data_IF_061475031125
#
_entry.id   IF_061475031125
#
_cell.length_a   1.000
_cell.length_b   1.000
_cell.length_c   1.000
_cell.angle_alpha   90.00
_cell.angle_beta   90.00
_cell.angle_gamma   90.00
#
_symmetry.space_group_name_H-M   'P 1'
#
loop_
_entity.id
_entity.type
_entity.pdbx_description
1 polymer ?
#
# COMPACT_ATOMS: atom_id res chain seq x y z
N UNK A 1 26.46 19.31 21.61
CA UNK A 1 25.06 19.35 21.18
C UNK A 1 24.41 18.30 20.61
N UNK A 2 23.66 17.63 20.89
CA UNK A 2 22.52 16.96 20.88
C UNK A 2 21.46 17.96 19.59
N UNK A 3 22.22 17.32 18.10
CA UNK A 3 20.99 17.76 17.20
C UNK A 3 19.79 17.40 17.14
N UNK A 4 19.03 18.09 17.39
CA UNK A 4 17.13 17.84 17.32
C UNK A 4 17.05 17.23 15.77
N UNK A 5 16.48 16.44 15.56
CA UNK A 5 16.03 15.78 14.21
C UNK A 5 14.34 16.83 13.63
N UNK A 6 14.72 17.66 12.62
CA UNK A 6 13.49 18.59 11.45
C UNK A 6 12.35 17.50 12.54
N UNK A 7 12.46 16.34 12.36
CA UNK A 7 11.41 15.65 12.53
C UNK A 7 10.77 15.53 14.20
N UNK A 8 11.32 16.68 15.02
CA UNK A 8 10.66 16.21 16.14
C UNK A 8 10.78 15.44 17.01
N UNK A 9 11.63 14.34 16.86
CA UNK A 9 12.31 13.37 17.16
C UNK A 9 14.06 13.58 17.36
N UNK A 10 14.55 12.96 18.17
CA UNK A 10 16.13 12.99 18.71
C UNK A 10 16.61 12.22 17.22
N UNK A 11 17.89 12.69 16.53
CA UNK A 11 18.22 12.16 15.24
C UNK A 11 18.90 10.73 16.28
N UNK A 12 18.98 9.48 14.98
CA UNK A 12 19.23 8.13 16.06
C UNK A 12 20.18 7.51 14.73
N UNK A 13 21.30 7.83 14.87
CA UNK A 13 22.86 7.24 14.28
C UNK A 13 22.56 5.36 13.78
N UNK A 14 21.70 4.91 14.71
CA UNK A 14 21.70 3.23 14.54
C UNK A 14 20.41 2.89 13.72
N UNK A 15 19.63 4.12 13.87
CA UNK A 15 18.57 3.46 12.54
C UNK A 15 18.77 2.66 11.48
N UNK A 16 17.75 1.63 11.52
CA UNK A 16 17.86 0.59 10.26
C UNK A 16 16.26 1.08 9.15
N UNK A 17 16.30 1.16 7.96
CA UNK A 17 15.51 0.47 6.81
C UNK A 17 14.75 -0.60 7.14
N UNK A 18 13.45 -0.14 7.34
CA UNK A 18 12.56 -0.92 7.06
C UNK A 18 11.90 -1.18 5.87
N UNK A 19 12.00 -2.31 5.27
CA UNK A 19 11.84 -2.31 3.56
C UNK A 19 10.25 -3.43 3.05
N UNK A 20 9.26 -2.67 2.78
CA UNK A 20 8.32 -3.55 1.95
C UNK A 20 7.84 -3.29 0.78
N UNK A 21 7.54 -4.22 0.08
CA UNK A 21 7.02 -4.08 -1.50
C UNK A 21 5.50 -4.10 -1.75
N UNK A 22 5.05 -3.06 -1.95
CA UNK A 22 3.73 -2.93 -2.77
C UNK A 22 3.46 -3.62 -3.90
N UNK A 23 3.24 -4.49 -4.19
CA UNK A 23 2.85 -5.08 -5.37
C UNK A 23 1.72 -5.78 -6.13
N UNK A 24 0.94 -4.99 -7.24
CA UNK A 24 -0.36 -5.34 -7.67
C UNK A 24 -0.30 -5.92 -8.19
N UNK A 25 -0.03 -6.28 -9.33
CA UNK A 25 -0.31 -6.79 -10.68
C UNK A 25 -0.14 -5.96 -11.55
N UNK A 26 -1.10 -6.03 -12.70
CA UNK A 26 -1.42 -4.76 -13.82
C UNK A 26 -1.99 -3.38 -12.89
N UNK A 27 -1.33 -2.12 -13.09
CA UNK A 27 -1.65 -1.00 -12.87
C UNK A 27 -1.11 -0.45 -13.04
N UNK A 28 -0.81 1.37 -12.84
CA UNK A 28 -0.48 2.46 -13.76
C UNK A 28 0.85 2.80 -13.41
N UNK A 29 1.76 1.92 -12.80
CA UNK A 29 2.92 2.20 -11.97
C UNK A 29 4.30 1.01 -12.66
N UNK A 30 3.37 0.01 -13.17
CA UNK A 30 3.83 -1.32 -13.77
C UNK A 30 4.53 -1.22 -15.09
N UNK A 31 5.01 -1.28 -16.18
CA UNK A 31 5.11 -1.86 -17.49
C UNK A 31 5.05 -3.10 -17.16
N UNK A 32 3.95 -3.50 -18.21
CA UNK A 32 3.45 -4.69 -18.27
C UNK A 32 3.49 -5.14 -19.62
N UNK A 33 4.27 -3.97 -20.33
CA UNK A 33 4.21 -4.11 -21.92
C UNK A 33 5.34 -4.91 -22.53
N UNK A 34 6.70 -5.21 -21.27
CA UNK A 34 7.18 -5.31 -21.27
C UNK A 34 7.21 -7.20 -22.10
N UNK A 35 7.47 -7.39 -23.21
CA UNK A 35 7.82 -9.17 -23.43
C UNK A 35 8.66 -9.90 -22.90
N UNK A 36 9.20 -9.82 -21.87
CA UNK A 36 9.72 -10.01 -21.00
C UNK A 36 9.36 -10.63 -19.82
N UNK A 37 8.39 -9.73 -19.33
CA UNK A 37 7.73 -9.64 -18.36
C UNK A 37 6.71 -10.94 -17.61
N UNK A 38 6.92 -11.50 -16.49
CA UNK A 38 6.41 -12.60 -16.23
C UNK A 38 4.69 -12.20 -16.07
N UNK A 39 3.84 -13.30 -16.59
CA UNK A 39 2.61 -13.24 -16.32
C UNK A 39 2.41 -12.68 -14.88
N UNK A 40 1.45 -11.75 -14.53
CA UNK A 40 1.59 -10.98 -13.80
C UNK A 40 0.11 -11.55 -12.73
N UNK A 41 -0.62 -12.61 -13.53
CA UNK A 41 -1.45 -13.36 -12.34
C UNK A 41 -0.69 -14.47 -12.13
N UNK A 42 0.01 -15.28 -12.54
CA UNK A 42 0.51 -16.42 -12.34
C UNK A 42 1.11 -16.59 -11.06
N UNK A 43 0.73 -17.46 -10.23
CA UNK A 43 1.16 -17.97 -8.66
C UNK A 43 2.52 -18.09 -9.16
N UNK A 44 3.18 -18.41 -10.11
CA UNK A 44 5.12 -18.90 -9.99
C UNK A 44 5.72 -17.23 -10.26
N UNK A 45 5.13 -16.05 -10.68
CA UNK A 45 5.81 -14.90 -10.82
C UNK A 45 5.88 -14.26 -8.92
N UNK A 46 4.41 -14.56 -8.50
CA UNK A 46 4.28 -14.03 -7.14
C UNK A 46 4.97 -15.08 -5.93
N UNK A 47 5.31 -16.41 -6.23
CA UNK A 47 6.12 -17.58 -5.46
C UNK A 47 7.86 -16.45 -5.72
N UNK A 48 8.25 -16.42 -7.25
CA UNK A 48 9.29 -15.93 -7.69
C UNK A 48 9.34 -14.47 -6.95
N UNK A 49 9.02 -13.58 -6.41
CA UNK A 49 9.18 -12.46 -6.00
C UNK A 49 8.89 -12.65 -4.28
N UNK A 50 8.14 -13.53 -4.14
CA UNK A 50 8.11 -13.26 -2.99
C UNK A 50 9.73 -14.33 -2.07
N UNK A 51 10.42 -14.99 -2.58
CA UNK A 51 11.52 -15.84 -2.45
C UNK A 51 12.68 -14.76 -2.76
N UNK A 52 12.82 -13.84 -3.77
CA UNK A 52 13.26 -12.26 -4.48
C UNK A 52 13.65 -11.38 -2.56
N UNK A 53 12.10 -11.49 -2.24
CA UNK A 53 12.41 -10.04 -1.26
C UNK A 53 12.86 -10.98 0.11
N UNK A 54 12.27 -12.06 0.08
CA UNK A 54 13.24 -12.71 1.26
C UNK A 54 14.66 -13.04 1.26
N UNK A 55 15.45 -13.03 0.16
CA UNK A 55 16.94 -13.23 -0.14
C UNK A 55 17.39 -12.04 0.18
N UNK A 56 16.33 -10.61 -0.19
CA UNK A 56 16.62 -9.55 0.27
C UNK A 56 16.27 -8.93 1.46
N UNK A 57 15.87 -9.80 2.42
CA UNK A 57 15.44 -9.48 4.01
C UNK A 57 14.39 -8.52 4.48
N UNK A 58 13.58 -8.59 3.55
CA UNK A 58 12.05 -7.40 3.05
C UNK A 58 11.70 -7.74 4.12
N UNK A 59 11.02 -6.74 4.98
CA UNK A 59 10.26 -7.05 5.69
C UNK A 59 8.66 -7.77 5.93
N UNK A 60 8.15 -6.90 4.42
CA UNK A 60 6.73 -7.34 4.00
C UNK A 60 6.81 -7.35 2.62
N UNK A 61 5.78 -8.39 2.03
CA UNK A 61 5.40 -8.35 0.64
C UNK A 61 3.63 -8.01 0.89
N UNK A 62 3.13 -6.87 0.33
CA UNK A 62 2.59 -6.45 0.80
C UNK A 62 0.95 -6.09 -0.68
N UNK A 63 0.13 -6.95 -0.61
CA UNK A 63 -0.86 -7.23 -2.01
C UNK A 63 -1.95 -6.41 -1.88
N UNK A 64 -1.96 -5.32 -2.76
CA UNK A 64 -3.12 -4.62 -2.91
C UNK A 64 -4.60 -5.36 -2.91
N UNK A 65 -5.87 -4.39 -2.86
CA UNK A 65 -7.12 -5.22 -3.32
C UNK A 65 -7.40 -4.69 -4.44
N UNK A 66 -7.96 -5.77 -5.04
CA UNK A 66 -8.80 -5.20 -6.33
C UNK A 66 -10.18 -5.79 -6.61
N UNK A 67 -11.40 -4.94 -5.67
CA UNK A 67 -12.67 -6.05 -5.65
C UNK A 67 -14.02 -5.67 -7.20
N UNK A 68 -13.50 -4.74 -8.27
CA UNK A 68 -14.14 -4.91 -9.26
C UNK A 68 -13.23 -4.32 -10.85
N UNK A 69 -13.20 -5.14 -11.93
CA UNK A 69 -12.76 -4.82 -12.81
C UNK A 69 -12.77 -2.77 -12.83
N UNK A 70 -11.82 -2.15 -13.37
CA UNK A 70 -12.58 -1.29 -13.81
C UNK A 70 -12.86 -0.89 -15.27
N UNK A 71 -13.44 -0.12 -15.61
CA UNK A 71 -14.10 0.32 -17.27
C UNK A 71 -13.99 1.50 -17.56
N UNK A 72 -13.50 2.34 -18.94
CA UNK A 72 -13.97 3.21 -19.07
C UNK A 72 -15.09 3.24 -20.73
N UNK A 73 -16.18 3.54 -20.31
CA UNK A 73 -17.48 2.95 -21.63
C UNK A 73 -17.37 2.20 -21.77
N UNK A 74 -17.39 0.61 -21.31
CA UNK A 74 -17.62 -0.27 -20.95
C UNK A 74 -16.21 -1.55 -22.18
N UNK A 75 -15.41 -0.37 -21.62
CA UNK A 75 -14.21 -1.09 -22.02
C UNK A 75 -12.49 -0.88 -20.34
N UNK A 76 -12.36 -2.26 -20.53
CA UNK A 76 -11.78 -2.84 -19.70
C UNK A 76 -9.95 -1.69 -20.47
N UNK A 77 -9.45 -1.37 -19.48
CA UNK A 77 -8.09 -0.75 -19.81
C UNK A 77 -7.01 -0.33 -19.21
N UNK A 78 -5.68 -0.14 -19.41
CA UNK A 78 -4.36 -0.82 -18.63
C UNK A 78 -4.35 0.57 -17.04
N UNK A 79 -5.05 1.42 -17.29
CA UNK A 79 -5.11 2.68 -16.41
C UNK A 79 -4.96 1.91 -14.72
N UNK A 80 -5.40 0.67 -14.55
CA UNK A 80 -6.47 -0.05 -13.03
C UNK A 80 -6.39 -1.57 -13.41
N UNK A 81 -6.84 -2.07 -11.86
CA UNK A 81 -6.59 -3.20 -11.94
C UNK A 81 -7.49 -4.67 -12.38
N UNK A 82 -6.48 -5.16 -13.26
CA UNK A 82 -7.34 -6.18 -13.62
C UNK A 82 -6.42 -7.56 -13.41
N UNK A 83 -7.40 -8.64 -13.13
CA UNK A 83 -6.55 -10.00 -12.99
C UNK A 83 -6.11 -9.86 -11.17
N UNK A 84 -6.22 -9.34 -10.89
CA UNK A 84 -5.69 -9.31 -8.95
C UNK A 84 -6.55 -11.05 -7.83
N UNK A 85 -5.91 -11.08 -7.70
CA UNK A 85 -6.61 -12.45 -6.98
C UNK A 85 -7.13 -11.49 -5.94
N UNK A 86 -8.07 -12.65 -4.66
CA UNK A 86 -7.75 -11.92 -3.61
C UNK A 86 -6.76 -12.09 -2.35
N UNK A 87 -6.29 -11.07 -2.10
CA UNK A 87 -5.17 -11.44 -1.37
C UNK A 87 -4.83 -12.06 0.00
N UNK A 88 -5.97 -12.47 0.55
CA UNK A 88 -5.69 -13.26 1.63
C UNK A 88 -5.38 -14.70 1.14
N UNK A 89 -6.16 -15.62 0.23
CA UNK A 89 -5.81 -16.58 -0.58
C UNK A 89 -4.71 -16.40 -1.81
N UNK A 90 -4.21 -15.80 -1.91
CA UNK A 90 -3.03 -15.18 -2.66
C UNK A 90 -1.64 -15.60 -1.18
N UNK A 91 -1.92 -14.62 -0.29
CA UNK A 91 -0.67 -14.72 0.63
C UNK A 91 -0.79 -16.08 1.72
N UNK A 92 -1.97 -16.76 1.75
CA UNK A 92 -1.90 -18.18 2.20
C UNK A 92 -1.15 -19.55 1.43
N UNK A 93 -1.15 -19.53 -0.47
CA UNK A 93 -0.31 -19.62 -0.86
C UNK A 93 0.93 -19.29 -0.53
N UNK A 94 1.48 -18.25 -0.76
CA UNK A 94 2.75 -17.47 -0.67
C UNK A 94 3.46 -18.25 0.71
N UNK A 95 2.20 -18.08 1.60
CA UNK A 95 2.95 -18.84 3.39
C UNK A 95 3.41 -20.05 3.58
N UNK A 96 3.43 -20.85 2.27
CA UNK A 96 3.70 -22.75 2.42
C UNK A 96 4.81 -22.88 1.39
N UNK A 97 5.45 -21.37 1.08
CA UNK A 97 6.53 -21.32 0.23
C UNK A 97 7.55 -20.39 0.59
N UNK A 98 7.41 -19.63 1.92
CA UNK A 98 8.42 -19.05 2.21
C UNK A 98 8.51 -18.77 3.36
N UNK A 99 9.76 -18.35 4.63
CA UNK A 99 9.88 -18.81 6.11
C UNK A 99 9.78 -17.43 6.66
N UNK A 100 10.12 -16.50 6.54
CA UNK A 100 10.12 -15.45 7.02
C UNK A 100 9.52 -13.50 6.70
N UNK A 101 9.37 -13.77 5.41
CA UNK A 101 8.73 -12.29 4.90
C UNK A 101 7.05 -12.36 5.22
N UNK A 102 6.73 -10.99 5.92
CA UNK A 102 5.73 -10.79 6.27
C UNK A 102 4.69 -10.77 5.07
N UNK A 103 3.61 -11.18 4.90
CA UNK A 103 2.35 -11.54 4.13
C UNK A 103 0.82 -10.20 4.62
N UNK A 104 1.16 -8.93 3.91
CA UNK A 104 0.08 -8.02 4.46
C UNK A 104 -1.01 -8.04 3.29
N UNK A 105 -2.16 -8.11 3.72
CA UNK A 105 -3.00 -8.91 2.64
C UNK A 105 -4.10 -7.46 3.10
N UNK A 106 -4.29 -6.44 1.55
CA UNK A 106 -5.65 -5.22 1.83
C UNK A 106 -6.61 -5.80 1.96
N UNK A 107 -7.50 -5.34 2.72
CA UNK A 107 -8.64 -5.59 2.82
C UNK A 107 -10.07 -4.95 3.60
N UNK A 108 -11.08 -4.45 3.20
CA UNK A 108 -11.99 -3.16 3.16
C UNK A 108 -12.97 -3.51 4.06
N UNK A 109 -12.99 -2.52 5.21
CA UNK A 109 -13.95 -2.33 5.99
C UNK A 109 -14.97 -2.17 5.73
N UNK A 110 -15.59 -1.44 4.49
CA UNK A 110 -17.11 -1.17 3.98
C UNK A 110 -17.68 -2.34 3.77
N UNK A 111 -16.90 -3.51 2.73
CA UNK A 111 -17.74 -4.55 2.03
C UNK A 111 -17.53 -6.22 3.07
N UNK A 112 -16.81 -6.29 3.75
CA UNK A 112 -16.40 -7.39 5.05
C UNK A 112 -17.43 -6.86 6.46
N UNK A 113 -17.24 -7.86 7.09
CA UNK A 113 -18.03 -8.62 8.44
C UNK A 113 -16.51 -8.57 9.30
N UNK A 114 -16.79 -8.17 10.44
CA UNK A 114 -15.74 -7.77 11.72
C UNK A 114 -15.34 -9.40 12.34
N UNK A 115 -16.34 -10.44 12.26
CA UNK A 115 -15.96 -11.67 12.54
C UNK A 115 -15.40 -12.43 11.46
N UNK A 116 -15.85 -12.55 10.63
CA UNK A 116 -15.28 -13.21 9.11
C UNK A 116 -13.81 -12.85 8.73
N UNK A 117 -13.84 -11.64 8.67
CA UNK A 117 -12.39 -10.86 8.17
C UNK A 117 -11.65 -11.19 9.33
N UNK A 118 -11.80 -11.07 10.71
CA UNK A 118 -10.92 -11.32 12.07
C UNK A 118 -10.33 -12.55 11.85
N UNK A 119 -11.07 -13.38 11.24
CA UNK A 119 -10.90 -15.38 11.07
C UNK A 119 -9.86 -15.24 9.98
N UNK A 120 -10.22 -15.07 9.00
CA UNK A 120 -9.68 -15.18 8.31
C UNK A 120 -7.97 -14.84 8.38
N UNK A 121 -8.14 -13.47 8.55
CA UNK A 121 -6.62 -12.92 8.39
C UNK A 121 -6.07 -13.48 9.88
N UNK A 122 -6.98 -13.90 10.74
CA UNK A 122 -5.90 -14.54 11.72
C UNK A 122 -5.39 -16.10 11.32
N UNK A 123 -6.50 -16.78 10.34
CA UNK A 123 -6.10 -18.10 9.73
C UNK A 123 -4.84 -17.99 9.09
N UNK A 124 -4.30 -16.95 8.22
CA UNK A 124 -3.33 -16.56 7.71
C UNK A 124 -2.06 -16.35 8.35
N UNK A 125 -2.61 -15.41 9.59
CA UNK A 125 -1.67 -15.42 10.65
C UNK A 125 -1.02 -16.37 11.85
N UNK A 126 -1.77 -17.69 11.76
CA UNK A 126 -1.44 -18.64 12.40
C UNK A 126 -0.49 -19.84 11.34
N UNK A 127 -1.28 -19.80 10.13
CA UNK A 127 -0.49 -20.42 8.83
C UNK A 127 0.74 -20.26 8.25
N UNK A 128 1.31 -18.93 8.60
CA UNK A 128 1.94 -18.45 8.21
C UNK A 128 3.62 -18.27 9.62
N UNK A 129 2.89 -18.76 10.98
CA UNK A 129 3.65 -18.82 11.96
C UNK A 129 3.92 -17.07 12.53
N UNK A 130 2.71 -16.38 12.69
CA UNK A 130 2.71 -14.88 12.77
C UNK A 130 3.26 -13.59 12.05
N UNK A 131 2.94 -14.25 10.64
CA UNK A 131 3.98 -13.14 9.43
C UNK A 131 2.38 -12.03 8.68
N UNK A 132 1.25 -12.18 9.26
CA UNK A 132 0.61 -11.48 8.59
C UNK A 132 0.36 -10.13 9.25
N UNK A 133 -0.27 -9.33 8.49
CA UNK A 133 -0.42 -8.04 7.82
C UNK A 133 -1.97 -8.09 7.83
N UNK A 134 -2.52 -6.97 8.15
CA UNK A 134 -4.27 -6.04 7.36
C UNK A 134 -3.67 -4.70 7.06
N UNK A 135 -3.49 -3.96 6.36
CA UNK A 135 -3.81 -3.31 5.57
C UNK A 135 -5.47 -2.62 5.42
N UNK A 136 -6.06 -1.96 6.21
CA UNK A 136 -6.98 -1.49 6.66
C UNK A 136 -7.39 -0.08 5.31
N UNK A 137 -8.55 -0.55 4.45
CA UNK A 137 -9.10 0.46 3.83
C UNK A 137 -10.39 0.40 4.01
N UNK A 138 -10.93 1.69 3.42
CA UNK A 138 -12.38 2.53 3.45
C UNK A 138 -12.74 2.65 2.49
N UNK A 139 -12.93 1.34 1.53
CA UNK A 139 -13.06 1.57 -0.01
C UNK A 139 -14.43 2.21 -0.14
N UNK A 140 -14.18 3.57 -0.96
CA UNK A 140 -15.15 4.52 -1.19
C UNK A 140 -15.88 5.09 -2.44
N UNK A 141 -15.92 4.07 -3.28
CA UNK A 141 -16.64 4.32 -4.79
C UNK A 141 -17.77 3.40 -4.61
N UNK A 142 -18.68 3.78 -5.24
CA UNK A 142 -20.15 2.79 -5.46
C UNK A 142 -20.12 2.14 -6.32
N UNK A 143 -18.94 2.38 -7.20
CA UNK A 143 -18.59 1.37 -8.50
C UNK A 143 -18.75 -0.24 -7.82
N UNK A 144 -17.52 0.09 -7.50
CA UNK A 144 -17.22 -1.18 -6.59
C UNK A 144 -18.39 -1.85 -5.69
N UNK A 145 -18.95 -1.21 -5.37
CA UNK A 145 -19.71 -1.38 -3.97
C UNK A 145 -20.82 -2.29 -5.01
N UNK A 146 -21.45 -2.01 -6.29
CA UNK A 146 -22.23 -3.11 -6.77
C UNK A 146 -21.62 -4.66 -7.03
N UNK A 147 -20.42 -4.76 -6.89
CA UNK A 147 -19.89 -6.07 -6.73
C UNK A 147 -20.70 -6.83 -5.63
N UNK A 148 -21.38 -6.24 -4.31
CA UNK A 148 -21.57 -6.55 -2.98
C UNK A 148 -22.67 -6.56 -2.69
N UNK A 149 -23.21 -5.15 -2.98
CA UNK A 149 -24.91 -5.09 -2.56
C UNK A 149 -25.79 -4.02 -3.49
N UNK A 150 -26.60 -3.82 -3.60
CA UNK A 150 -27.46 -3.06 -4.43
C UNK A 150 -27.65 -1.39 -3.71
N UNK A 151 -27.48 -0.46 -4.82
CA UNK A 151 -27.41 0.65 -4.01
C UNK A 151 -26.23 1.04 -2.86
N UNK A 152 -26.21 2.33 -2.44
CA UNK A 152 -25.60 3.42 -1.79
C UNK A 152 -24.10 2.70 -1.33
N UNK A 153 -23.12 3.42 -1.50
CA UNK A 153 -22.06 3.33 -0.27
C UNK A 153 -22.46 3.85 0.99
N UNK A 154 -20.98 3.96 2.09
CA UNK A 154 -21.51 4.66 2.81
C UNK A 154 -20.96 6.08 2.86
N UNK A 155 -21.45 6.99 3.32
CA UNK A 155 -20.73 8.52 3.25
C UNK A 155 -19.27 8.45 4.08
N UNK A 156 -18.57 9.60 3.34
CA UNK A 156 -17.07 9.35 3.33
C UNK A 156 -16.59 9.13 5.38
N UNK A 157 -17.31 10.08 6.01
CA UNK A 157 -17.04 9.89 7.73
C UNK A 157 -17.76 9.04 8.43
N UNK A 158 -18.76 8.37 7.96
CA UNK A 158 -19.48 6.97 8.36
C UNK A 158 -18.34 5.92 7.68
N UNK A 159 -17.27 6.26 7.03
CA UNK A 159 -16.60 4.86 6.65
C UNK A 159 -15.68 5.18 7.13
N UNK A 160 -15.07 6.03 8.19
CA UNK A 160 -14.13 6.13 8.78
C UNK A 160 -14.42 6.09 10.37
N UNK A 161 -15.62 6.14 10.85
CA UNK A 161 -16.34 6.04 11.85
C UNK A 161 -16.90 4.43 12.01
N UNK A 162 -17.11 3.47 10.85
CA UNK A 162 -17.46 2.44 10.52
C UNK A 162 -15.89 1.53 10.72
N UNK A 163 -15.00 1.94 9.95
CA UNK A 163 -13.39 1.41 10.02
C UNK A 163 -12.69 1.30 11.83
N UNK A 164 -13.11 2.49 12.36
CA UNK A 164 -12.61 2.12 13.78
C UNK A 164 -13.32 0.56 14.83
N UNK A 165 -14.91 1.43 14.60
CA UNK A 165 -15.48 -0.28 15.21
C UNK A 165 -15.36 -1.45 15.00
N UNK A 166 -14.78 -1.60 13.37
CA UNK A 166 -14.19 -2.84 12.99
C UNK A 166 -13.10 -3.47 13.20
N UNK A 167 -12.10 -2.26 13.23
CA UNK A 167 -11.16 -2.81 14.00
C UNK A 167 -11.05 -3.01 15.54
N UNK A 168 -11.31 -2.23 15.86
CA UNK A 168 -11.73 -2.80 17.13
C UNK A 168 -12.39 -3.55 17.75
N UNK A 169 -13.65 -4.41 16.88
CA UNK A 169 -14.16 -5.74 17.10
C UNK A 169 -13.38 -7.10 16.74
N UNK A 170 -12.29 -6.61 15.68
CA UNK A 170 -11.28 -7.26 15.00
C UNK A 170 -10.59 -7.70 16.31
N UNK A 171 -9.89 -6.55 17.45
CA UNK A 171 -9.10 -6.63 17.56
C UNK A 171 -9.55 -7.09 19.35
N UNK A 172 -10.17 -7.11 19.58
CA UNK A 172 -11.41 -7.99 21.09
C UNK A 172 -11.62 -9.83 20.08
N UNK A 173 -11.57 -9.62 19.05
CA UNK A 173 -11.96 -11.62 18.93
C UNK A 173 -10.79 -11.71 18.99
N UNK A 174 -9.40 -11.37 18.77
CA UNK A 174 -7.81 -11.77 18.65
C UNK A 174 -7.60 -12.00 19.87
N UNK A 175 -7.83 -10.98 20.95
CA UNK A 175 -7.62 -11.17 22.29
C UNK A 175 -8.79 -11.95 23.27
N UNK A 176 -9.55 -12.68 22.79
CA UNK A 176 -10.59 -13.59 23.16
C UNK A 176 -10.13 -14.94 23.53
N UNK A 177 -8.69 -14.88 23.19
CA UNK A 177 -8.47 -16.68 23.61
C UNK A 177 -7.32 -16.32 24.71
N UNK A 178 -7.10 -16.86 25.85
CA UNK A 178 -5.92 -16.80 26.49
C UNK A 178 -5.22 -17.35 25.56
N UNK A 179 -3.62 -17.35 26.14
CA UNK A 179 -2.48 -17.55 25.55
C UNK A 179 -2.50 -19.40 25.81
N UNK A 180 -2.38 -20.20 26.68
CA UNK A 180 -3.13 -21.30 27.06
C UNK A 180 -3.88 -21.67 27.18
N UNK A 181 -5.23 -21.08 26.37
CA UNK A 181 -6.60 -21.32 26.14
C UNK A 181 -6.48 -22.97 25.58
N UNK A 182 -5.64 -23.29 24.90
CA UNK A 182 -5.58 -25.02 24.08
C UNK A 182 -4.95 -25.77 25.49
N UNK A 183 -4.96 -26.74 25.98
CA UNK A 183 -4.76 -27.92 26.85
C UNK A 183 -4.10 -28.54 25.90
N UNK A 184 -2.55 -29.15 26.72
CA UNK A 184 -2.05 -29.80 25.97
C UNK A 184 -2.54 -31.41 25.31
N UNK A 185 -2.02 -31.67 24.68
CA UNK A 185 -1.94 -32.93 24.66
C UNK A 185 -1.77 -33.86 25.62
N UNK A 186 -2.32 -35.19 26.17
CA UNK A 186 -1.89 -36.12 27.50
C UNK A 186 -2.80 -36.31 28.43
N UNK A 187 -2.74 -35.54 29.64
CA UNK A 187 -3.73 -36.23 30.53
C UNK A 187 -5.15 -35.27 30.49
N UNK A 188 -5.09 -34.04 29.80
CA UNK A 188 -6.59 -33.07 29.39
C UNK A 188 -7.65 -34.11 29.29
N UNK A 189 -8.42 -33.22 29.99
CA UNK A 189 -10.00 -34.04 29.88
C UNK A 189 -10.94 -33.37 29.39
N UNK A 190 -10.27 -31.69 28.45
CA UNK A 190 -10.64 -31.14 27.69
C UNK A 190 -9.72 -30.36 27.01
N UNK A 191 -10.15 -30.01 25.11
CA UNK A 191 -8.79 -29.30 24.44
C UNK A 191 -8.77 -28.54 24.74
N UNK A 192 -10.16 -27.70 25.35
CA UNK A 192 -9.60 -26.38 25.78
C UNK A 192 -9.39 -26.36 26.80
N UNK A 193 -8.87 -24.96 28.32
CA UNK A 193 -9.27 -24.72 29.13
C UNK A 193 -10.79 -24.18 29.59
N UNK A 194 -11.54 -24.79 30.45
CA UNK A 194 -12.51 -24.00 31.07
C UNK A 194 -12.54 -22.24 31.21
N UNK A 195 -13.16 -21.30 30.31
CA UNK A 195 -13.33 -19.91 30.08
C UNK A 195 -12.06 -19.30 29.39
N UNK A 196 -10.96 -19.97 29.26
CA UNK A 196 -10.20 -19.82 28.62
C UNK A 196 -10.55 -18.79 26.62
N UNK A 197 -11.78 -18.95 26.50
CA UNK A 197 -12.36 -18.11 25.36
C UNK A 197 -13.49 -17.40 25.54
N UNK A 198 -13.62 -16.59 25.56
CA UNK A 198 -14.61 -15.50 25.53
C UNK A 198 -15.49 -15.05 24.74
N UNK A 199 -16.44 -14.61 24.34
CA UNK A 199 -17.38 -14.14 23.55
C UNK A 199 -17.27 -12.83 23.44
N UNK A 200 -17.56 -12.04 22.70
CA UNK A 200 -17.54 -10.70 21.84
C UNK A 200 -18.75 -10.67 21.92
N UNK A 201 -19.36 -9.66 22.47
CA UNK A 201 -20.46 -8.76 21.94
C UNK A 201 -20.69 -7.52 21.78
N UNK A 202 -20.77 -6.63 20.23
CA UNK A 202 -20.64 -5.17 20.52
C UNK A 202 -21.68 -4.89 19.36
N UNK A 203 -22.56 -4.03 19.98
CA UNK A 203 -23.84 -3.41 19.28
C UNK A 203 -23.00 -1.85 19.28
N UNK A 204 -22.53 -0.92 17.93
CA UNK A 204 -22.69 0.40 18.03
C UNK A 204 -22.95 0.49 16.95
N UNK A 205 -24.42 0.25 16.60
CA UNK A 205 -25.05 0.59 15.00
C UNK A 205 -24.38 0.39 13.74
N UNK A 206 -22.51 0.58 13.84
CA UNK A 206 -22.56 0.45 12.27
C UNK A 206 -21.54 -1.03 12.82
N UNK A 207 -21.28 -1.66 13.77
CA UNK A 207 -21.38 -2.99 13.96
C UNK A 207 -21.98 -3.49 15.17
N UNK A 208 -22.88 -4.61 14.52
CA UNK A 208 -23.28 -5.52 15.42
C UNK A 208 -22.94 -6.89 15.23
N UNK A 209 -22.23 -7.65 16.37
CA UNK A 209 -21.90 -9.09 16.21
C UNK A 209 -21.87 -10.15 17.77
N UNK A 210 -22.33 -10.62 17.68
CA UNK A 210 -21.93 -11.90 19.06
C UNK A 210 -21.87 -12.86 18.41
N UNK A 211 -20.28 -12.93 18.65
CA UNK A 211 -19.40 -14.13 18.17
C UNK A 211 -18.44 -14.26 18.74
N UNK A 212 -17.75 -15.38 18.73
CA UNK A 212 -16.87 -16.40 19.42
C UNK A 212 -15.62 -17.00 18.54
N UNK A 213 -14.52 -16.62 18.72
CA UNK A 213 -13.31 -16.36 17.89
C UNK A 213 -12.69 -18.27 17.44
N UNK A 214 -12.74 -18.80 16.35
CA UNK A 214 -12.58 -20.03 16.33
C UNK A 214 -10.95 -20.25 15.68
N UNK A 215 -10.14 -19.17 15.88
CA UNK A 215 -8.57 -19.32 15.79
C UNK A 215 -7.85 -18.34 17.06
N UNK A 216 -6.65 -19.22 17.95
CA UNK A 216 -6.16 -18.71 18.73
C UNK A 216 -5.17 -17.46 17.95
N UNK A 217 -5.08 -17.08 19.21
CA UNK A 217 -3.39 -15.75 18.41
C UNK A 217 -2.18 -16.41 18.20
N UNK A 218 -1.36 -15.98 17.25
CA UNK A 218 -0.63 -16.46 16.58
C UNK A 218 0.89 -15.92 17.48
N UNK A 219 1.76 -16.63 16.81
CA UNK A 219 2.95 -16.19 17.94
C UNK A 219 3.23 -14.40 17.88
N UNK A 220 2.78 -13.55 16.86
CA UNK A 220 3.08 -11.97 17.02
C UNK A 220 2.00 -11.64 17.73
N UNK A 221 0.68 -12.45 18.23
CA UNK A 221 -0.65 -12.17 19.26
C UNK A 221 -1.74 -11.46 18.37
N UNK A 222 -1.37 -10.99 17.32
CA UNK A 222 -2.36 -10.57 16.03
C UNK A 222 -1.95 -10.13 15.01
N UNK A 223 -2.81 -10.11 14.10
CA UNK A 223 -1.63 -9.68 12.55
C UNK A 223 -1.91 -7.87 12.69
N UNK A 224 -0.29 -7.66 12.15
CA UNK A 224 0.29 -6.30 11.97
C UNK A 224 -0.85 -5.50 11.17
N UNK A 225 -1.04 -4.05 11.78
CA UNK A 225 -2.03 -3.67 11.02
C UNK A 225 -1.37 -2.45 10.06
N UNK A 226 -1.61 -2.03 8.97
CA UNK A 226 -1.27 -1.17 8.42
C UNK A 226 -2.46 -0.51 8.08
N UNK A 227 -2.19 0.82 7.56
CA UNK A 227 -2.93 2.20 7.28
C UNK A 227 -2.24 2.90 6.05
N UNK A 228 -3.21 3.45 4.98
CA UNK A 228 -2.63 3.79 3.73
C UNK A 228 -3.72 4.96 3.86
N UNK A 229 -3.76 6.47 4.38
CA UNK A 229 -4.78 7.35 3.91
C UNK A 229 -3.65 8.53 4.72
N UNK A 230 -3.66 9.92 3.89
CA UNK A 230 -3.12 10.48 3.95
C UNK A 230 -4.21 12.00 4.35
N UNK A 231 -5.74 11.74 4.35
CA UNK A 231 -6.29 12.62 4.91
C UNK A 231 -6.52 12.86 6.45
N UNK A 232 -6.96 13.28 7.13
CA UNK A 232 -6.95 13.76 8.62
C UNK A 232 -7.69 12.59 8.95
N UNK A 233 -8.88 12.00 8.77
CA UNK A 233 -9.86 10.62 8.98
C UNK A 233 -8.76 9.51 8.76
N UNK A 234 -7.84 9.23 7.74
CA UNK A 234 -6.85 8.63 7.68
C UNK A 234 -5.68 8.40 8.56
N UNK A 235 -5.22 9.85 8.86
CA UNK A 235 -3.80 9.80 9.99
C UNK A 235 -4.48 9.73 11.95
N UNK A 236 -5.92 10.17 11.72
CA UNK A 236 -6.50 9.44 12.88
C UNK A 236 -7.01 8.27 13.10
N UNK A 237 -7.31 7.56 12.06
CA UNK A 237 -7.67 6.01 11.95
C UNK A 237 -6.15 5.34 12.35
N UNK A 238 -5.29 5.43 11.94
CA UNK A 238 -3.74 5.24 11.51
C UNK A 238 -2.94 5.41 13.42
N UNK A 239 -3.17 6.94 13.66
CA UNK A 239 -2.86 7.12 15.38
C UNK A 239 -3.44 6.19 15.94
N UNK A 240 -4.78 5.98 16.38
CA UNK A 240 -5.27 5.25 17.20
C UNK A 240 -5.12 3.23 17.26
N UNK A 241 -4.65 3.17 15.74
CA UNK A 241 -5.28 1.36 15.61
C UNK A 241 -3.69 1.01 14.79
N UNK A 242 -3.03 1.68 13.69
CA UNK A 242 -2.22 1.07 13.18
C UNK A 242 -0.81 0.57 13.73
N UNK A 243 0.17 -0.08 13.06
CA UNK A 243 1.60 -0.63 13.79
C UNK A 243 2.12 0.21 12.48
N UNK A 244 1.61 0.22 11.22
CA UNK A 244 2.47 0.86 10.04
C UNK A 244 1.99 1.88 9.29
N UNK A 245 2.32 2.67 9.05
CA UNK A 245 1.73 3.64 7.96
C UNK A 245 2.34 3.70 6.78
N UNK A 246 1.66 3.74 5.28
CA UNK A 246 1.66 3.55 3.94
C UNK A 246 1.46 4.79 3.77
N UNK A 247 2.09 5.96 3.19
CA UNK A 247 1.58 7.55 3.17
C UNK A 247 2.27 7.65 1.50
N UNK A 248 1.60 8.89 0.72
CA UNK A 248 2.66 8.99 -0.35
C UNK A 248 3.11 10.47 -0.42
N UNK A 249 3.95 10.94 1.33
CA UNK A 249 4.85 11.72 1.42
C UNK A 249 6.15 11.56 1.08
N UNK A 250 6.90 11.18 0.25
CA UNK A 250 8.08 10.92 -0.08
C UNK A 250 9.07 11.61 -0.06
N UNK A 251 8.62 12.94 -0.25
CA UNK A 251 9.78 14.96 -0.27
C UNK A 251 9.83 14.33 1.42
N UNK A 252 11.34 14.94 1.08
CA UNK A 252 11.68 15.21 2.64
C UNK A 252 11.37 16.24 3.99
N UNK A 253 11.13 16.99 3.37
CA UNK A 253 10.27 18.26 3.93
C UNK A 253 8.57 17.66 3.93
N UNK A 254 8.20 17.06 3.69
CA UNK A 254 6.83 16.28 3.74
C UNK A 254 6.75 15.06 4.55
N UNK A 255 7.66 13.96 4.41
CA UNK A 255 7.84 13.04 5.11
C UNK A 255 7.80 13.27 6.72
N UNK A 256 8.89 14.51 7.43
CA UNK A 256 9.16 15.35 8.06
C UNK A 256 8.00 16.06 8.79
N UNK A 257 7.31 17.07 7.70
CA UNK A 257 6.04 17.79 8.94
C UNK A 257 4.60 16.32 9.03
N UNK A 258 4.53 15.06 8.36
CA UNK A 258 3.41 13.75 8.42
C UNK A 258 4.12 13.38 9.47
N UNK A 259 5.76 12.81 9.94
CA UNK A 259 6.13 12.02 10.49
C UNK A 259 5.77 12.90 12.39
N UNK A 260 5.99 13.98 12.23
CA UNK A 260 5.86 15.01 13.21
C UNK A 260 4.11 15.11 13.84
N UNK A 261 3.12 15.56 12.73
CA UNK A 261 1.62 15.14 12.97
C UNK A 261 1.03 13.50 13.55
N UNK A 262 1.87 12.62 12.61
CA UNK A 262 1.20 11.38 13.40
C UNK A 262 2.40 11.25 14.45
N UNK A 263 2.90 11.58 15.30
CA UNK A 263 3.65 11.51 16.43
C UNK A 263 2.62 12.06 17.88
N UNK A 264 2.14 13.78 17.30
CA UNK A 264 1.26 14.42 18.08
C UNK A 264 0.08 13.76 18.15
N UNK A 265 -0.68 12.94 17.14
CA UNK A 265 -1.60 12.44 17.41
C UNK A 265 -1.86 10.84 17.67
N UNK A 266 -0.30 10.11 17.87
CA UNK A 266 0.02 9.11 18.57
C UNK A 266 -0.06 9.55 19.94
N UNK A 267 0.46 10.43 20.27
CA UNK A 267 0.65 10.80 21.94
C UNK A 267 -0.44 11.56 22.63
N UNK A 268 -1.48 12.03 21.50
CA UNK A 268 -3.39 11.99 21.83
C UNK A 268 -3.87 10.93 22.50
N UNK A 269 -3.14 9.50 21.78
CA UNK A 269 -3.66 8.76 21.76
C UNK A 269 -3.17 7.29 23.48
N UNK A 270 -2.09 8.27 23.83
CA UNK A 270 -1.17 7.44 24.93
C UNK A 270 -0.53 6.51 24.55
N UNK A 271 0.10 6.53 22.99
CA UNK A 271 0.35 5.25 22.25
C UNK A 271 1.86 6.17 22.32
N UNK A 272 3.41 5.17 22.21
CA UNK A 272 4.82 5.75 22.51
C UNK A 272 4.63 6.14 20.22
N UNK A 273 6.22 6.91 20.44
CA UNK A 273 6.32 6.94 18.88
C UNK A 273 7.00 6.15 18.32
N UNK A 274 7.11 5.02 19.22
CA UNK A 274 7.67 3.87 18.00
C UNK A 274 6.95 2.71 17.96
N UNK A 275 5.59 2.71 18.53
CA UNK A 275 4.58 1.54 18.47
C UNK A 275 3.86 2.20 16.92
N UNK A 276 4.57 2.55 16.21
CA UNK A 276 4.25 3.06 15.24
C UNK A 276 5.41 2.88 13.87
N UNK A 277 5.69 2.64 12.52
CA UNK A 277 6.49 2.77 11.35
C UNK A 277 5.74 3.18 10.50
N UNK A 278 6.16 4.36 9.77
CA UNK A 278 6.18 5.40 8.60
C UNK A 278 6.97 4.69 7.39
N UNK A 279 6.25 4.36 6.57
CA UNK A 279 6.58 3.58 5.55
C UNK A 279 6.10 4.13 4.33
N UNK A 280 6.78 5.63 3.52
CA UNK A 280 5.74 5.96 2.51
C UNK A 280 6.01 5.01 1.27
N UNK A 281 5.31 5.12 -0.21
CA UNK A 281 5.39 4.26 -0.90
C UNK A 281 6.75 5.14 -1.96
N UNK A 282 7.56 4.37 -2.57
CA UNK A 282 8.43 4.31 -3.09
C UNK A 282 8.74 4.03 -4.31
N UNK A 283 9.16 4.53 -5.67
CA UNK A 283 9.22 3.98 -6.46
C UNK A 283 11.29 3.90 -6.76
N UNK A 284 11.83 3.34 -7.19
CA UNK A 284 13.56 3.58 -7.08
C UNK A 284 13.96 2.91 -8.61
N UNK A 285 14.75 3.88 -8.99
CA UNK A 285 15.09 3.77 -10.53
C UNK A 285 17.10 3.52 -10.37
N UNK A 286 17.65 2.88 -10.69
CA UNK A 286 19.06 2.43 -10.41
C UNK A 286 19.61 2.36 -11.69
N UNK A 287 20.88 3.07 -11.15
CA UNK A 287 21.70 3.07 -12.85
C UNK A 287 22.64 3.24 -12.36
N UNK A 288 23.89 2.73 -12.89
CA UNK A 288 25.08 2.57 -12.45
C UNK A 288 26.27 3.87 -12.82
N UNK A 289 26.01 4.70 -13.42
CA UNK A 289 25.93 5.82 -13.07
C UNK A 289 24.72 7.15 -12.81
N UNK A 290 24.92 8.22 -12.08
CA UNK A 290 23.71 9.29 -11.73
C UNK A 290 23.04 9.33 -13.58
N UNK A 291 23.86 9.49 -15.12
CA UNK A 291 23.39 10.10 -16.45
C UNK A 291 22.61 8.73 -16.49
N UNK A 292 23.03 7.52 -15.98
CA UNK A 292 22.38 6.12 -16.85
C UNK A 292 20.85 5.91 -15.99
N UNK A 293 20.71 6.53 -14.48
CA UNK A 293 19.42 6.36 -14.03
C UNK A 293 18.79 7.53 -14.33
N UNK A 294 19.52 8.81 -14.58
CA UNK A 294 18.55 9.99 -15.20
C UNK A 294 17.64 9.02 -16.75
N UNK A 295 18.29 8.52 -17.57
CA UNK A 295 18.13 8.22 -18.67
C UNK A 295 17.03 7.00 -18.65
N UNK A 296 16.88 6.21 -17.41
CA UNK A 296 16.15 5.17 -17.13
C UNK A 296 14.96 5.40 -16.65
N UNK A 297 15.14 6.30 -15.46
CA UNK A 297 13.82 7.37 -15.09
C UNK A 297 12.84 7.76 -15.81
N UNK A 298 13.99 8.66 -17.36
CA UNK A 298 12.59 8.87 -18.66
C UNK A 298 11.77 8.36 -19.25
N UNK A 299 12.80 7.06 -19.39
CA UNK A 299 12.38 5.69 -20.16
C UNK A 299 10.91 4.83 -19.49
N UNK A 300 11.26 4.90 -18.29
CA UNK A 300 10.28 4.34 -17.04
C UNK A 300 9.14 5.52 -17.19
N UNK A 301 8.94 6.65 -17.05
CA UNK A 301 7.81 7.52 -17.59
C UNK A 301 7.76 7.63 -18.66
N UNK A 302 8.40 7.20 -19.83
CA UNK A 302 7.71 7.09 -21.15
C UNK A 302 6.50 5.55 -21.01
N UNK A 303 7.61 4.84 -20.91
CA UNK A 303 6.67 2.99 -21.25
C UNK A 303 5.16 3.39 -20.44
N UNK A 304 5.30 3.83 -18.94
CA UNK A 304 4.60 3.60 -17.94
C UNK A 304 3.04 4.83 -18.68
N UNK A 305 2.95 5.34 -19.93
CA UNK A 305 2.32 5.69 -20.36
C UNK A 305 1.95 5.41 -21.95
N UNK A 306 1.50 4.30 -22.05
CA UNK A 306 1.14 4.27 -23.22
C UNK A 306 0.07 4.51 -24.28
N UNK A 307 -0.16 4.30 -25.62
CA UNK A 307 -0.61 4.95 -26.26
C UNK A 307 -2.12 4.98 -25.55
N UNK A 308 -2.80 4.02 -25.77
CA UNK A 308 -4.62 3.57 -24.93
C UNK A 308 -4.42 4.11 -23.90
N UNK A 309 -3.74 4.65 -22.68
CA UNK A 309 -3.20 4.97 -21.72
C UNK A 309 -3.80 6.47 -22.06
N UNK A 310 -3.19 7.18 -22.70
CA UNK A 310 -3.16 8.61 -23.39
C UNK A 310 -4.50 9.03 -23.69
N UNK A 311 -4.71 8.35 -24.44
CA UNK A 311 -6.23 7.84 -24.58
C UNK A 311 -7.25 8.38 -23.40
N UNK A 312 -7.15 7.53 -23.04
CA UNK A 312 -8.29 7.22 -21.73
C UNK A 312 -8.16 8.73 -20.86
N UNK A 313 -6.98 8.55 -20.60
CA UNK A 313 -6.63 9.96 -19.80
C UNK A 313 -7.04 11.45 -20.18
N UNK A 314 -7.28 11.52 -21.91
CA UNK A 314 -7.62 12.87 -21.97
C UNK A 314 -9.37 12.51 -22.54
N UNK A 315 -9.76 11.47 -22.32
CA UNK A 315 -11.20 11.23 -22.26
C UNK A 315 -12.21 11.33 -21.06
N UNK A 316 -11.20 11.25 -19.60
CA UNK A 316 -11.46 11.52 -18.40
C UNK A 316 -11.62 13.13 -18.17
N UNK A 317 -10.97 14.05 -19.22
CA UNK A 317 -11.15 15.29 -18.91
C UNK A 317 -12.03 15.87 -20.03
N UNK A 318 -11.97 14.80 -21.07
CA UNK A 318 -13.29 15.92 -22.34
C UNK A 318 -14.57 15.49 -21.70
N UNK A 319 -14.64 14.32 -21.14
CA UNK A 319 -15.92 14.25 -21.04
C UNK A 319 -16.45 12.90 -22.06
N UNK A 320 -15.76 12.54 -23.28
CA UNK A 320 -16.64 12.13 -24.63
C UNK A 320 -15.81 10.92 -24.71
N UNK A 321 -15.97 9.50 -26.17
CA UNK A 321 -14.90 8.93 -26.49
C UNK A 321 -14.35 9.81 -27.19
N UNK A 322 -12.96 9.40 -26.98
CA UNK A 322 -11.97 9.64 -28.03
C UNK A 322 -10.94 8.47 -28.64
N UNK A 323 -11.73 7.00 -28.45
CA UNK A 323 -10.98 6.25 -28.99
C UNK A 323 -10.69 5.72 -30.70
N UNK A 324 -11.58 6.72 -31.47
CA UNK A 324 -11.14 6.96 -32.74
C UNK A 324 -10.03 8.10 -32.94
N UNK A 325 -9.24 8.70 -32.03
CA UNK A 325 -8.29 9.53 -32.38
C UNK A 325 -6.79 8.59 -31.90
N UNK A 326 -5.97 9.55 -33.38
CA UNK A 326 -4.71 8.71 -32.81
C UNK A 326 -3.89 9.56 -32.02
N UNK A 327 -2.99 8.45 -31.25
CA UNK A 327 -2.45 9.04 -29.98
C UNK A 327 -1.44 9.93 -30.55
N UNK A 328 -0.64 9.43 -31.43
CA UNK A 328 0.71 10.17 -32.30
C UNK A 328 0.18 11.81 -32.43
N UNK A 329 -1.27 11.68 -33.12
CA UNK A 329 -1.50 12.55 -33.89
C UNK A 329 -2.23 14.17 -33.08
N UNK A 330 -2.50 15.33 -33.29
CA UNK A 330 -3.46 16.30 -33.13
C UNK A 330 -3.82 16.47 -31.59
N UNK A 331 -4.11 17.01 -31.30
CA UNK A 331 -5.61 17.18 -29.44
C UNK A 331 -6.65 17.20 -30.42
N UNK A 332 -7.77 16.33 -29.83
CA UNK A 332 -8.70 16.83 -29.85
C UNK A 332 -9.19 17.87 -30.13
N UNK A 333 -10.10 18.83 -31.49
CA UNK A 333 -10.52 19.26 -31.54
C UNK A 333 -11.75 20.03 -31.30
N UNK A 334 -12.62 18.65 -30.62
CA UNK A 334 -14.22 18.87 -30.13
C UNK A 334 -13.91 19.81 -28.88
N UNK A 335 -15.37 19.86 -28.70
CA UNK A 335 -15.41 21.15 -27.54
C UNK A 335 -15.69 19.46 -26.11
N UNK A 336 -14.98 19.74 -24.65
CA UNK A 336 -15.20 18.99 -23.73
C UNK A 336 -16.77 18.92 -23.44
N UNK A 337 -17.10 18.17 -22.82
CA UNK A 337 -18.55 17.87 -22.20
C UNK A 337 -18.52 18.27 -20.92
N UNK A 338 -19.65 19.08 -20.74
CA UNK A 338 -19.88 19.86 -19.19
C UNK A 338 -20.07 18.56 -18.32
N UNK A 339 -20.24 17.37 -18.80
CA UNK A 339 -20.75 16.37 -17.70
C UNK A 339 -20.21 16.14 -16.91
N UNK A 340 -20.39 16.12 -15.21
CA UNK A 340 -19.25 16.42 -14.67
C UNK A 340 -19.29 14.50 -14.25
N UNK A 341 -17.57 15.16 -14.27
CA UNK A 341 -17.06 12.79 -14.04
C UNK A 341 -17.55 12.46 -13.04
N UNK A 342 -18.09 11.10 -13.56
CA UNK A 342 -18.63 9.93 -13.02
C UNK A 342 -17.69 10.21 -11.65
N UNK A 343 -17.73 10.46 -10.50
CA UNK A 343 -16.82 10.02 -9.22
C UNK A 343 -16.92 8.58 -8.69
N UNK A 344 -17.38 7.73 -9.28
CA UNK A 344 -17.28 6.03 -8.93
C UNK A 344 -16.02 5.45 -9.99
N UNK A 345 -15.36 6.29 -11.26
CA UNK A 345 -14.63 5.74 -12.27
C UNK A 345 -13.09 6.16 -11.89
N UNK A 346 -12.66 6.39 -10.33
CA UNK A 346 -11.72 6.69 -10.07
C UNK A 346 -10.96 7.79 -9.43
N UNK A 347 -10.14 8.64 -8.95
CA UNK A 347 -9.51 9.46 -8.06
C UNK A 347 -9.25 10.41 -8.92
N UNK A 348 -10.22 10.96 -9.90
CA UNK A 348 -9.75 12.25 -9.87
C UNK A 348 -9.89 13.39 -8.91
N UNK A 349 -8.78 13.73 -9.10
CA UNK A 349 -8.86 15.03 -7.87
C UNK A 349 -9.55 16.30 -7.55
N UNK A 350 -10.58 16.23 -6.32
CA UNK A 350 -11.51 17.35 -6.54
C UNK A 350 -11.05 18.50 -7.17
N UNK A 351 -9.90 18.98 -6.73
CA UNK A 351 -8.77 20.37 -7.29
C UNK A 351 -9.09 20.04 -9.07
N UNK A 352 -9.00 18.98 -9.77
CA UNK A 352 -9.01 18.79 -10.90
C UNK A 352 -10.38 18.99 -11.67
N UNK A 353 -11.45 18.93 -10.50
CA UNK A 353 -12.71 18.73 -11.47
C UNK A 353 -13.08 20.25 -11.25
N UNK A 354 -12.75 21.19 -10.10
CA UNK A 354 -13.37 22.28 -11.16
C UNK A 354 -12.12 23.19 -11.64
N UNK A 355 -12.38 23.57 -12.54
CA UNK A 355 -11.57 24.16 -13.93
C UNK A 355 -10.92 23.18 -14.65
N UNK A 356 -11.72 22.49 -15.17
CA UNK A 356 -10.96 21.47 -15.92
C UNK A 356 -10.85 22.45 -17.43
N UNK A 357 -11.87 23.00 -17.74
CA UNK A 357 -12.00 23.81 -18.98
C UNK A 357 -10.43 24.62 -19.63
N UNK A 358 -10.69 25.30 -18.01
CA UNK A 358 -9.06 25.70 -18.30
C UNK A 358 -7.57 25.72 -18.37
N UNK A 359 -8.23 24.20 -17.83
CA UNK A 359 -6.94 23.07 -18.07
C UNK A 359 -6.52 23.12 -19.48
N UNK A 360 -8.07 22.38 -19.88
CA UNK A 360 -7.89 22.30 -21.55
C UNK A 360 -7.92 22.88 -22.60
N UNK A 361 -7.81 24.19 -22.43
CA UNK A 361 -7.31 25.70 -22.72
C UNK A 361 -5.89 25.60 -22.70
N UNK A 362 -5.38 25.88 -21.65
CA UNK A 362 -3.87 25.49 -21.56
C UNK A 362 -3.23 24.27 -22.16
N UNK A 363 -3.70 23.35 -22.23
CA UNK A 363 -2.93 22.26 -22.84
C UNK A 363 -3.26 22.52 -24.65
N UNK A 364 -4.41 22.74 -25.07
CA UNK A 364 -4.40 23.03 -26.64
C UNK A 364 -3.60 24.00 -26.93
N UNK A 365 -3.23 25.43 -26.15
CA UNK A 365 -2.85 26.39 -26.30
C UNK A 365 -1.15 25.41 -26.28
N UNK A 366 -0.45 25.05 -24.89
CA UNK A 366 0.84 24.43 -25.01
C UNK A 366 1.20 22.98 -26.27
N UNK A 367 0.18 22.58 -26.59
CA UNK A 367 0.24 21.62 -27.63
C UNK A 367 0.39 21.79 -29.11
N UNK A 368 -0.10 23.47 -29.61
CA UNK A 368 0.20 24.21 -30.40
C UNK A 368 1.20 24.54 -30.66
N UNK A 369 1.27 25.51 -29.34
CA UNK A 369 2.69 26.42 -29.33
C UNK A 369 3.95 25.24 -29.81
N UNK A 370 4.21 24.35 -28.99
CA UNK A 370 5.15 22.97 -29.56
C UNK A 370 5.21 22.05 -30.61
N UNK A 371 3.69 21.81 -30.94
CA UNK A 371 3.47 20.92 -31.83
C UNK A 371 3.12 19.63 -31.47
N UNK A 372 2.85 19.33 -30.31
CA UNK A 372 2.59 18.24 -29.35
C UNK A 372 1.60 17.19 -29.76
N UNK A 373 1.97 16.09 -29.98
CA UNK A 373 1.07 14.70 -29.85
C UNK A 373 0.02 14.77 -28.41
N UNK A 374 -1.17 14.23 -29.01
CA UNK A 374 -1.63 13.66 -27.82
C UNK A 374 -1.15 12.63 -26.29
N UNK A 375 0.13 12.10 -27.04
CA UNK A 375 0.73 11.40 -26.71
C UNK A 375 1.58 12.21 -25.23
N UNK A 376 2.58 12.72 -26.61
CA UNK A 376 3.25 14.13 -25.95
C UNK A 376 2.99 14.50 -24.71
N UNK A 377 1.57 14.88 -25.02
CA UNK A 377 1.22 15.90 -24.19
C UNK A 377 1.19 15.53 -22.90
N UNK A 378 0.28 13.90 -23.27
CA UNK A 378 -0.23 13.18 -21.92
C UNK A 378 1.04 12.76 -21.06
N UNK A 379 2.20 12.34 -21.33
CA UNK A 379 3.28 12.59 -21.13
C UNK A 379 3.55 13.23 -19.89
N UNK A 380 3.96 14.94 -20.58
CA UNK A 380 4.35 15.69 -20.12
C UNK A 380 3.46 16.31 -18.82
N UNK A 381 1.82 16.25 -18.87
CA UNK A 381 1.16 16.64 -17.94
C UNK A 381 0.80 15.52 -16.67
N UNK A 382 0.66 14.33 -16.82
CA UNK A 382 0.80 13.47 -16.17
C UNK A 382 2.35 13.66 -14.88
N UNK A 383 1.46 14.08 -13.86
CA UNK A 383 2.48 14.24 -12.52
C UNK A 383 3.67 12.75 -12.48
N UNK A 384 4.85 13.06 -12.55
CA UNK A 384 6.00 12.26 -12.60
C UNK A 384 5.53 11.84 -11.11
N UNK A 385 5.32 10.65 -10.47
CA UNK A 385 5.71 9.89 -9.51
C UNK A 385 6.82 10.17 -8.85
N UNK A 386 7.19 10.61 -7.50
CA UNK A 386 8.48 10.50 -7.24
C UNK A 386 9.49 9.15 -7.27
N UNK A 387 10.19 9.67 -7.69
CA UNK A 387 11.06 8.46 -7.68
C UNK A 387 12.12 9.03 -7.43
N UNK A 388 13.49 7.96 -6.64
CA UNK A 388 14.56 7.81 -5.47
C UNK A 388 15.43 7.26 -7.38
N UNK A 389 16.06 8.31 -7.32
CA UNK A 389 17.10 7.82 -8.98
C UNK A 389 18.16 8.54 -8.37
N UNK A 390 19.39 7.25 -8.94
CA UNK A 390 20.68 7.49 -8.50
C UNK A 390 21.24 6.04 -8.78
N UNK A 391 22.40 6.39 -8.70
CA UNK A 391 23.37 5.43 -8.17
C UNK A 391 22.74 4.30 -7.13
N UNK A 392 23.20 3.13 -6.87
CA UNK A 392 22.81 2.47 -5.36
C UNK A 392 23.34 3.50 -4.01
N UNK A 393 24.57 3.63 -4.33
CA UNK A 393 25.20 4.81 -3.15
C UNK A 393 24.45 5.63 -3.03
N UNK A 394 24.38 6.59 -3.94
CA UNK A 394 23.91 7.93 -3.92
C UNK A 394 21.78 7.80 -3.28
N UNK A 395 21.49 6.75 -3.41
CA UNK A 395 19.98 6.12 -3.00
C UNK A 395 19.75 5.65 -1.84
N UNK A 396 21.20 5.14 -1.47
CA UNK A 396 21.56 4.85 0.39
C UNK A 396 21.69 5.96 1.11
N UNK A 397 22.41 6.60 0.44
CA UNK A 397 23.13 7.95 1.37
C UNK A 397 21.43 8.71 1.51
N UNK A 398 20.68 8.67 0.65
CA UNK A 398 19.62 9.52 0.81
C UNK A 398 18.40 8.64 1.93
N UNK A 399 18.18 7.56 1.27
CA UNK A 399 17.81 6.95 2.79
C UNK A 399 18.46 6.52 3.75
N UNK A 400 19.19 6.38 4.58
CA UNK A 400 19.56 6.29 5.69
C UNK A 400 19.72 8.41 6.19
N UNK A 401 19.42 9.02 5.44
CA UNK A 401 19.44 10.81 5.91
C UNK A 401 17.95 10.30 6.22
N UNK A 402 17.01 9.67 5.95
CA UNK A 402 15.61 10.15 6.18
C UNK A 402 15.41 9.38 7.68
N UNK A 403 16.31 7.69 7.60
CA UNK A 403 15.70 7.11 8.53
C UNK A 403 16.23 7.32 9.77
N UNK A 404 17.63 7.93 9.86
CA UNK A 404 18.28 8.18 10.89
C UNK A 404 17.95 9.58 11.67
N UNK A 405 17.49 10.93 10.79
CA UNK A 405 16.45 11.50 10.83
C UNK A 405 15.17 11.60 11.20
N UNK A 406 14.37 9.83 11.31
CA UNK A 406 12.77 9.61 11.61
C UNK A 406 11.84 10.17 10.83
N UNK A 407 12.47 11.18 9.65
CA UNK A 407 11.36 11.73 9.13
C UNK A 407 10.40 9.88 8.13
N UNK A 408 11.02 8.97 8.24
CA UNK A 408 9.84 7.86 8.09
C UNK A 408 10.68 6.59 8.89
N UNK A 409 10.93 5.62 8.40
CA UNK A 409 11.36 4.28 9.40
C UNK A 409 11.86 3.29 8.43
N UNK A 410 10.88 3.66 6.50
CA UNK A 410 11.71 2.97 5.85
C UNK A 410 10.90 3.10 4.44
N UNK A 411 10.70 1.89 3.72
CA UNK A 411 9.73 2.64 2.12
C UNK A 411 9.33 1.38 2.50
N UNK A 412 7.64 1.61 0.79
CA UNK A 412 6.97 0.31 0.65
C UNK A 412 7.38 0.91 -1.00
N UNK A 413 7.92 -0.10 -1.42
CA UNK A 413 8.87 -0.28 -2.90
C UNK A 413 7.34 -0.78 -3.62
N UNK A 414 7.26 0.42 -4.93
CA UNK A 414 6.23 0.43 -6.11
C UNK A 414 7.46 -0.06 -7.58
N UNK A 415 7.40 -1.44 -7.71
CA UNK A 415 8.16 -1.79 -8.74
C UNK A 415 7.45 -1.13 -10.11
N UNK A 416 8.60 -0.61 -10.69
CA UNK A 416 7.93 -0.41 -12.37
C UNK A 416 8.21 -1.73 -13.23
N UNK A 417 9.18 -2.46 -12.85
CA UNK A 417 9.07 -3.62 -13.69
C UNK A 417 9.46 -4.79 -12.65
N UNK A 418 9.15 -5.97 -12.97
CA UNK A 418 9.13 -7.56 -12.23
C UNK A 418 9.42 -8.24 -13.11
N UNK A 419 10.29 -8.89 -12.57
CA UNK A 419 11.48 -8.84 -11.24
C UNK A 419 12.26 -8.08 -11.17
N UNK A 420 13.06 -7.56 -12.58
CA UNK A 420 14.11 -7.15 -12.96
C UNK A 420 14.20 -5.25 -11.82
N UNK A 421 13.42 -4.83 -11.83
CA UNK A 421 13.41 -3.33 -10.73
C UNK A 421 13.79 -4.19 -9.35
N UNK A 422 13.19 -5.03 -8.79
CA UNK A 422 13.43 -5.75 -7.40
C UNK A 422 14.54 -6.63 -7.33
N UNK A 423 15.28 -7.15 -8.54
CA UNK A 423 16.57 -7.67 -8.10
C UNK A 423 17.53 -6.49 -8.21
N UNK A 424 17.26 -5.27 -8.98
CA UNK A 424 18.37 -4.49 -8.71
C UNK A 424 18.17 -3.64 -7.64
N UNK A 425 17.11 -3.81 -6.42
CA UNK A 425 16.92 -3.35 -5.43
C UNK A 425 18.02 -4.29 -4.45
N UNK A 426 17.37 -5.54 -4.21
CA UNK A 426 17.94 -6.70 -3.73
C UNK A 426 19.69 -7.25 -3.80
N UNK A 427 20.15 -6.56 -5.76
CA UNK A 427 21.40 -7.11 -5.89
C UNK A 427 22.60 -6.07 -5.50
N UNK A 428 22.13 -4.78 -5.39
CA UNK A 428 23.03 -3.54 -5.84
C UNK A 428 22.33 -2.47 -4.42
N UNK A 429 20.93 -2.37 -4.25
CA UNK A 429 21.00 -1.27 -3.05
C UNK A 429 21.03 -2.02 -2.29
N UNK A 430 20.55 -3.20 -1.27
CA UNK A 430 20.61 -3.71 0.06
C UNK A 430 21.95 -3.75 0.79
N UNK A 431 22.89 -3.81 -0.63
CA UNK A 431 24.43 -4.31 0.01
C UNK A 431 24.85 -3.25 0.46
N UNK A 432 24.30 -1.86 -0.32
CA UNK A 432 25.03 -0.30 0.08
C UNK A 432 24.18 0.04 1.36
N UNK A 433 23.26 -0.42 1.86
CA UNK A 433 22.78 -0.01 2.73
C UNK A 433 23.20 -0.44 4.05
N UNK A 434 23.49 -2.18 3.57
CA UNK A 434 24.02 -2.98 4.79
C UNK A 434 25.35 -2.21 5.56
N UNK A 435 26.30 -2.03 4.19
CA UNK A 435 27.57 -1.45 4.38
C UNK A 435 27.73 -0.32 5.12
N UNK A 436 26.14 0.46 4.73
CA UNK A 436 26.52 1.68 5.74
C UNK A 436 25.88 1.64 7.88
N UNK A 437 25.81 0.19 7.41
CA UNK A 437 24.77 -0.43 9.22
C UNK A 437 23.32 -0.05 9.02
N UNK A 438 23.05 0.36 7.92
CA UNK A 438 21.50 0.57 7.82
C UNK A 438 20.74 0.14 7.67
N UNK A 439 21.05 -1.13 6.98
CA UNK A 439 20.24 -2.46 7.09
C UNK A 439 20.46 -3.55 7.29
N UNK A 440 19.96 -4.52 7.90
CA UNK A 440 19.96 -6.12 8.62
C UNK A 440 20.83 -6.72 7.49
N UNK A 441 21.52 -7.88 8.01
CA UNK A 441 22.56 -8.48 7.41
C UNK A 441 21.31 -10.03 7.40
N UNK A 442 20.63 -10.13 8.23
CA UNK A 442 20.16 -11.25 8.63
C UNK A 442 18.50 -11.03 9.08
N UNK A 443 17.67 -11.76 8.93
CA UNK A 443 16.58 -12.07 10.14
C UNK A 443 16.60 -12.46 11.62
N UNK A 444 16.80 -11.43 12.68
CA UNK A 444 16.86 -11.87 14.17
C UNK A 444 15.51 -12.24 14.36
N UNK A 445 14.16 -12.14 14.03
CA UNK A 445 13.23 -12.48 14.51
C UNK A 445 12.15 -13.47 13.51
N UNK A 446 11.37 -13.75 13.67
CA UNK A 446 10.45 -14.97 13.11
C UNK A 446 8.90 -14.50 12.36
N UNK A 447 8.71 -13.24 13.33
CA UNK A 447 7.23 -12.85 13.23
C UNK A 447 7.62 -11.53 12.07
N UNK A 448 6.02 -11.29 11.49
CA UNK A 448 6.42 -9.56 10.88
C UNK A 448 6.68 -8.32 11.87
N UNK A 449 5.92 -8.78 13.44
CA UNK A 449 6.03 -7.74 14.03
C UNK A 449 7.42 -7.20 15.32
N UNK A 450 8.33 -8.66 15.13
CA UNK A 450 9.59 -8.37 14.98
C UNK A 450 10.40 -8.25 13.97
N UNK A 451 10.02 -8.06 12.85
CA UNK A 451 11.02 -7.90 11.95
C UNK A 451 11.08 -6.07 11.88
N UNK A 452 9.50 -5.83 12.02
CA UNK A 452 9.17 -3.82 12.27
C UNK A 452 9.55 -3.50 13.26
N UNK A 453 10.46 -4.06 14.08
CA UNK A 453 10.85 -3.50 15.09
C UNK A 453 9.53 -3.11 16.20
N UNK A 454 8.55 -3.97 16.17
CA UNK A 454 7.33 -3.18 17.18
C UNK A 454 7.07 -3.91 18.42
N UNK A 455 6.55 -3.15 19.20
CA UNK A 455 6.30 -3.90 20.60
C UNK A 455 5.37 -5.05 20.37
N UNK A 456 4.94 -5.34 21.81
CA UNK A 456 4.06 -6.84 21.72
C UNK A 456 2.80 -5.97 21.71
N UNK A 457 1.75 -6.46 20.57
CA UNK A 457 0.02 -5.67 21.12
C UNK A 457 -0.40 -5.84 22.39
N UNK A 458 -0.61 -4.26 22.75
CA UNK A 458 -1.17 -4.01 24.08
C UNK A 458 -2.53 -4.77 24.35
N UNK A 459 -2.32 -5.61 24.98
CA UNK A 459 -3.96 -6.32 25.87
C UNK A 459 -4.49 -5.57 25.89
N UNK A 460 -5.99 -6.00 25.15
CA UNK A 460 -7.08 -5.25 25.63
C UNK A 460 -8.17 -5.65 26.86
#
# INVERSE_FOLDING_TARGET
>A
MTSSSPAGAPYDPDAQVHLGVFYTGVGPQLIWTDPDAPPHVAIETFVHVARLLERGLFDAFFLGEGLRVRENRGRVYDLDVAGRPDAITQLSALAAVTDRIGLVATQNTTYNFPADLARRLASLDLLSGGRAGWNIVTTDNAWTGANFRHGGWLPHERRYERATQFVEAAKELWASWEPDAIAGSGEATSWARPGAIRDVERDTGLVRLRARATVPASAQGRPVLFQAGDSSGGRELAARHADVVFSANTEYDKAVAYAADLRARLAGHGRSPDSLRILPGAAVILGDTPEEARERAEWVHEEQISPPRAIAFLEQYWGTDLSAYDPHGPLPGIEPSETELDPSRGTIPIERRTGKLALIAQWREQAAAENLSILQLVRRVTPRQRSFVGTPSQVADEWVRYVRTRAVDGFNITPHQVPSSLEDIVDKLVPELQERGAYRTEYTGTTLREHLDLPAPISL
#
